data_IF_219022238139
#
_entry.id   IF_219022238139
#
_cell.length_a   1.000
_cell.length_b   1.000
_cell.length_c   1.000
_cell.angle_alpha   90.00
_cell.angle_beta   90.00
_cell.angle_gamma   90.00
#
_symmetry.space_group_name_H-M   'P 1'
#
loop_
_entity.id
_entity.type
_entity.pdbx_description
1 polymer ?
#
# COMPACT_ATOMS: atom_id res chain seq x y z
N UNK A 1 -8.09 -8.17 12.74
CA UNK A 1 -8.41 -7.80 11.27
C UNK A 1 -7.26 -7.02 10.40
N UNK A 2 -6.27 -6.67 10.56
CA UNK A 2 -4.82 -6.61 10.06
C UNK A 2 -4.21 -7.96 9.86
N UNK A 3 -3.55 -8.19 9.13
CA UNK A 3 -2.66 -9.69 9.80
C UNK A 3 -1.42 -8.82 10.47
N UNK A 4 -0.87 -10.22 11.39
CA UNK A 4 0.38 -9.41 12.11
C UNK A 4 0.98 -8.85 11.74
N UNK A 5 1.95 -9.36 10.31
CA UNK A 5 2.66 -8.55 9.49
C UNK A 5 2.32 -7.04 8.95
N UNK A 6 1.30 -7.27 8.25
CA UNK A 6 0.64 -5.65 7.99
C UNK A 6 0.68 -4.69 9.75
N UNK A 7 0.57 -5.28 10.78
CA UNK A 7 0.41 -4.17 11.51
C UNK A 7 1.70 -4.00 12.00
N UNK A 8 2.61 -4.65 12.06
CA UNK A 8 3.91 -4.58 12.40
C UNK A 8 4.49 -3.35 11.30
N UNK A 9 4.61 -3.81 10.09
CA UNK A 9 4.89 -2.94 8.94
C UNK A 9 4.07 -1.58 9.02
N UNK A 10 3.27 -1.73 9.56
CA UNK A 10 2.62 0.11 9.20
C UNK A 10 2.91 1.01 10.92
N UNK A 11 3.09 -0.15 12.21
CA UNK A 11 3.95 0.22 13.17
C UNK A 11 5.09 1.12 12.76
N UNK A 12 6.00 0.22 12.32
CA UNK A 12 7.02 0.50 11.48
C UNK A 12 7.45 1.70 10.50
N UNK A 13 6.19 1.92 9.63
CA UNK A 13 6.62 2.96 8.65
C UNK A 13 6.32 4.47 9.77
N UNK A 14 5.41 4.36 10.75
CA UNK A 14 5.20 5.64 11.58
C UNK A 14 6.34 5.84 12.59
N UNK A 15 7.46 4.66 12.85
CA UNK A 15 8.11 4.92 13.88
C UNK A 15 9.31 5.65 12.87
N UNK A 16 9.39 4.83 11.67
CA UNK A 16 10.61 5.31 10.87
C UNK A 16 10.66 6.65 10.57
N UNK A 17 9.32 7.00 9.93
CA UNK A 17 8.09 8.68 9.90
C UNK A 17 8.78 9.56 10.61
N UNK A 18 8.70 9.14 12.22
CA UNK A 18 8.57 10.26 12.82
C UNK A 18 10.40 10.01 13.16
N UNK A 19 11.07 8.99 13.17
CA UNK A 19 12.67 9.27 13.20
C UNK A 19 13.22 10.20 12.10
N UNK A 20 13.00 10.03 10.61
CA UNK A 20 13.10 11.17 9.81
C UNK A 20 12.23 12.65 9.91
N UNK A 21 11.32 13.14 10.96
CA UNK A 21 10.71 14.53 11.35
C UNK A 21 9.82 14.64 9.86
N UNK A 22 8.99 13.44 9.69
CA UNK A 22 7.97 13.83 8.63
C UNK A 22 7.11 14.40 9.27
N UNK A 23 5.99 14.91 8.52
CA UNK A 23 4.88 15.14 9.50
C UNK A 23 3.62 14.30 9.18
N UNK A 24 3.66 14.19 7.63
CA UNK A 24 2.66 13.26 7.37
C UNK A 24 2.61 12.05 6.64
N UNK A 25 1.96 10.90 6.85
CA UNK A 25 2.62 9.59 6.18
C UNK A 25 1.41 9.49 5.15
N UNK A 26 1.52 9.24 3.35
CA UNK A 26 0.21 9.11 2.58
C UNK A 26 0.36 8.13 1.85
N UNK A 27 -0.47 7.82 1.08
CA UNK A 27 -0.98 6.39 0.21
C UNK A 27 0.44 6.38 -0.21
N UNK A 28 1.12 6.78 -0.97
CA UNK A 28 2.60 6.93 -1.53
C UNK A 28 3.45 5.86 -0.63
N UNK A 29 3.34 6.69 0.88
CA UNK A 29 4.27 5.99 1.85
C UNK A 29 4.00 4.26 2.05
N UNK A 30 2.22 3.96 1.69
CA UNK A 30 1.64 3.17 1.80
C UNK A 30 1.77 1.67 1.19
N UNK A 31 2.13 2.56 -0.53
CA UNK A 31 2.27 1.72 -1.52
C UNK A 31 3.94 1.27 -1.45
N UNK A 32 4.71 2.15 -1.13
CA UNK A 32 6.20 1.59 -1.08
C UNK A 32 6.14 0.78 -0.02
N UNK A 33 5.65 0.87 1.02
CA UNK A 33 5.68 -0.41 2.08
C UNK A 33 5.41 -1.82 2.40
N UNK A 34 3.63 -1.96 1.40
CA UNK A 34 3.77 -3.00 0.58
C UNK A 34 4.42 -3.85 -0.15
N UNK A 35 5.30 -2.84 -0.88
CA UNK A 35 5.95 -3.48 -2.12
C UNK A 35 7.34 -4.33 -1.30
N UNK A 36 7.20 -4.36 -0.13
CA UNK A 36 8.73 -5.75 0.23
C UNK A 36 7.53 -6.86 0.41
N UNK A 37 6.18 -7.02 0.56
CA UNK A 37 5.51 -7.95 0.62
C UNK A 37 5.71 -9.26 -0.57
N UNK A 38 5.89 -10.57 -0.10
CA UNK A 38 5.98 -11.39 -1.29
C UNK A 38 4.81 -11.26 -2.03
N UNK A 39 3.26 -11.24 -1.82
CA UNK A 39 2.43 -11.74 -2.54
C UNK A 39 2.63 -10.49 -3.51
N UNK A 40 2.58 -9.29 -3.11
CA UNK A 40 2.78 -8.00 -4.08
C UNK A 40 4.18 -7.94 -4.77
N UNK A 41 4.86 -8.48 -4.08
CA UNK A 41 6.35 -8.45 -5.37
C UNK A 41 6.08 -9.62 -6.37
N UNK A 42 5.18 -10.89 -6.24
CA UNK A 42 4.70 -11.95 -7.41
C UNK A 42 3.90 -11.30 -8.19
N UNK A 43 2.93 -10.45 -7.34
CA UNK A 43 1.96 -9.53 -8.05
C UNK A 43 2.63 -8.72 -9.74
N UNK A 44 3.65 -8.22 -8.86
CA UNK A 44 3.93 -7.16 -9.98
C UNK A 44 5.31 -7.84 -10.77
N UNK A 45 5.76 -9.06 -10.64
CA UNK A 45 6.61 -10.22 -11.04
C UNK A 45 5.90 -10.45 -12.57
N UNK A 46 4.55 -10.85 -12.17
CA UNK A 46 3.67 -11.73 -12.80
C UNK A 46 3.46 -10.61 -14.27
N UNK A 47 3.36 -9.20 -14.14
CA UNK A 47 3.25 -8.28 -14.86
C UNK A 47 4.27 -7.66 -15.60
N UNK A 48 5.23 -8.15 -15.38
CA UNK A 48 6.41 -7.90 -15.74
C UNK A 48 6.50 -6.70 -15.69
N UNK A 49 6.62 -6.08 -14.51
CA UNK A 49 7.15 -4.66 -13.91
C UNK A 49 8.30 -4.66 -12.58
N UNK A 50 8.66 -3.98 -13.19
CA UNK A 50 9.96 -3.75 -12.92
C UNK A 50 9.65 -3.05 -10.77
N UNK A 51 9.91 -3.80 -10.02
CA UNK A 51 9.96 -3.44 -8.69
C UNK A 51 10.53 -2.25 -8.63
N UNK A 52 12.38 -2.78 -8.51
CA UNK A 52 12.85 -1.01 -8.66
C UNK A 52 12.74 0.55 -9.31
N UNK A 53 11.99 -0.05 -10.57
CA UNK A 53 12.01 1.17 -11.33
C UNK A 53 10.50 1.89 -10.35
N UNK A 54 9.65 1.06 -10.17
CA UNK A 54 8.42 1.70 -9.26
C UNK A 54 9.08 1.92 -7.72
N UNK A 55 9.94 1.35 -7.26
CA UNK A 55 10.33 1.97 -5.94
C UNK A 55 11.39 3.21 -5.91
N UNK A 56 12.02 3.89 -7.25
CA UNK A 56 12.58 4.79 -7.70
C UNK A 56 11.20 6.08 -7.88
N UNK A 57 10.58 5.60 -8.36
CA UNK A 57 9.34 6.58 -8.78
C UNK A 57 8.64 6.88 -7.47
N UNK A 58 8.74 6.38 -6.96
CA UNK A 58 8.18 6.53 -5.80
C UNK A 58 8.55 7.18 -4.24
N UNK A 59 10.26 6.54 -4.21
CA UNK A 59 11.22 7.66 -3.71
C UNK A 59 11.84 9.23 -4.21
N UNK A 60 11.10 9.16 -5.68
CA UNK A 60 11.47 10.34 -6.10
C UNK A 60 10.52 11.41 -5.68
N UNK A 61 9.06 10.86 -5.86
CA UNK A 61 8.01 11.40 -5.64
C UNK A 61 8.12 12.04 -3.91
N UNK A 62 7.98 11.11 -3.00
CA UNK A 62 8.13 11.49 -1.89
C UNK A 62 9.13 12.54 -1.08
N UNK A 63 10.48 11.97 -1.86
CA UNK A 63 11.80 12.85 -1.80
C UNK A 63 11.19 14.67 -1.50
N UNK A 64 10.74 14.73 -3.34
CA UNK A 64 10.18 16.01 -3.80
C UNK A 64 9.07 16.72 -2.95
N UNK A 65 7.74 15.92 -1.93
CA UNK A 65 7.06 16.11 -1.79
C UNK A 65 7.28 15.80 0.36
N UNK A 66 8.07 16.08 0.60
CA UNK A 66 7.73 15.36 2.14
C UNK A 66 7.69 17.05 2.72
N UNK A 67 6.75 16.71 3.83
CA UNK A 67 6.53 18.28 4.64
C UNK A 67 7.40 17.29 6.01
N UNK A 68 8.40 18.27 6.79
CA UNK A 68 8.59 18.69 7.72
C UNK A 68 8.21 18.72 8.60
N UNK A 69 8.03 17.91 10.19
CA UNK A 69 6.90 18.44 11.41
C UNK A 69 7.77 19.82 11.78
N UNK A 70 6.80 20.84 12.04
CA UNK A 70 7.31 22.11 12.73
C UNK A 70 7.85 21.85 14.12
N UNK A 71 7.05 20.86 14.61
CA UNK A 71 6.97 20.69 16.42
C UNK A 71 7.57 19.09 16.54
N UNK A 72 8.80 18.72 16.30
CA UNK A 72 9.28 17.17 16.71
C UNK A 72 8.48 16.66 17.57
N UNK A 73 7.99 17.40 18.49
CA UNK A 73 7.10 15.99 19.64
C UNK A 73 5.88 15.65 19.52
N UNK A 74 5.35 16.12 17.89
CA UNK A 74 3.97 16.06 17.79
C UNK A 74 4.24 14.82 16.64
N UNK A 75 3.20 13.90 16.96
CA UNK A 75 3.07 12.46 16.45
C UNK A 75 2.74 13.27 15.01
N UNK A 76 3.58 11.81 14.07
CA UNK A 76 3.33 11.79 12.72
C UNK A 76 1.67 11.25 12.55
N UNK A 77 1.35 12.03 11.52
CA UNK A 77 -0.30 11.78 11.30
C UNK A 77 -0.65 11.20 9.35
N UNK A 78 -1.24 10.25 9.67
CA UNK A 78 -1.71 9.41 8.56
C UNK A 78 -2.72 10.72 7.63
N UNK A 79 -2.47 10.67 5.92
CA UNK A 79 -3.08 11.81 5.72
C UNK A 79 -4.69 11.14 5.25
N UNK A 80 -5.70 11.92 5.46
CA UNK A 80 -6.93 10.90 4.70
C UNK A 80 -7.44 9.94 3.69
N UNK A 81 -6.28 10.22 2.67
CA UNK A 81 -5.92 8.90 1.62
C UNK A 81 -5.61 7.90 2.52
N UNK A 82 -4.53 7.96 3.10
CA UNK A 82 -4.02 6.86 3.30
C UNK A 82 -5.17 6.05 4.63
N UNK A 83 -5.94 7.10 5.53
CA UNK A 83 -7.07 6.51 6.15
C UNK A 83 -8.14 5.86 5.54
N UNK A 84 -8.46 6.36 4.56
CA UNK A 84 -9.83 5.58 3.40
C UNK A 84 -8.96 4.61 2.61
N UNK A 85 -7.86 4.69 2.84
CA UNK A 85 -7.13 3.08 2.25
C UNK A 85 -7.17 1.86 3.18
N UNK A 86 -6.93 2.35 4.10
CA UNK A 86 -7.28 1.03 4.93
C UNK A 86 -8.27 1.03 5.29
N UNK A 87 -9.52 1.72 5.41
CA UNK A 87 -10.65 1.34 5.99
C UNK A 87 -11.37 0.77 4.86
N UNK A 88 -10.96 1.06 3.73
CA UNK A 88 -11.55 0.60 2.34
C UNK A 88 -11.27 -1.17 2.58
N UNK A 89 -9.94 -1.52 2.70
CA UNK A 89 -9.36 -2.33 3.00
C UNK A 89 -10.23 -3.46 3.70
N UNK A 90 -10.75 -3.15 4.88
CA UNK A 90 -11.27 -3.75 5.73
C UNK A 90 -12.57 -3.86 5.24
N UNK A 91 -12.93 -2.77 4.79
CA UNK A 91 -14.29 -3.23 4.29
C UNK A 91 -14.22 -4.56 3.29
N UNK A 92 -13.28 -4.34 2.51
CA UNK A 92 -13.77 -5.42 1.47
C UNK A 92 -13.84 -6.74 2.25
N UNK A 93 -12.86 -6.90 2.87
CA UNK A 93 -12.35 -8.19 3.60
C UNK A 93 -13.78 -8.58 4.50
N UNK A 94 -14.18 -7.56 5.64
CA UNK A 94 -15.65 -7.98 5.85
C UNK A 94 -16.85 -8.67 5.23
N UNK A 95 -16.57 -7.97 4.26
CA UNK A 95 -18.00 -7.93 3.38
C UNK A 95 -17.78 -9.44 2.51
N UNK A 96 -15.83 -9.96 2.28
CA UNK A 96 -16.39 -10.94 1.55
C UNK A 96 -16.33 -12.20 2.70
N UNK A 97 -15.93 -12.10 4.24
CA UNK A 97 -15.80 -12.58 5.04
C UNK A 97 -15.31 -13.99 5.13
N UNK A 98 -13.86 -13.14 5.20
CA UNK A 98 -12.16 -13.75 4.50
C UNK A 98 -11.29 -13.37 5.43
N UNK A 99 -11.72 -13.65 6.80
CA UNK A 99 -10.35 -13.09 7.88
C UNK A 99 -9.62 -11.84 7.72
N UNK A 100 -8.84 -11.88 7.70
CA UNK A 100 -7.80 -10.32 7.88
C UNK A 100 -7.21 -9.68 6.50
N UNK A 101 -6.97 -8.43 6.58
CA UNK A 101 -6.57 -7.65 5.72
C UNK A 101 -5.18 -7.93 5.46
N UNK A 102 -4.56 -8.44 3.98
CA UNK A 102 -3.25 -8.47 3.93
C UNK A 102 -3.10 -7.95 3.04
N UNK A 103 -1.15 -7.64 2.80
CA UNK A 103 -0.62 -6.51 2.11
C UNK A 103 -1.37 -6.32 0.65
N UNK A 104 -1.78 -7.36 -0.27
CA UNK A 104 -2.24 -7.37 -1.34
C UNK A 104 -3.55 -6.76 -1.11
N UNK A 105 -4.35 -6.64 -0.35
CA UNK A 105 -5.81 -6.53 -0.27
C UNK A 105 -5.28 -4.58 -0.02
N UNK A 106 -4.28 -4.31 0.67
CA UNK A 106 -4.27 -2.45 0.42
C UNK A 106 -3.73 -2.57 -0.63
N UNK A 107 -3.01 -3.25 -1.80
CA UNK A 107 -2.96 -2.45 -3.12
C UNK A 107 -3.81 -2.13 -3.65
N UNK A 108 -4.97 -3.41 -3.84
CA UNK A 108 -6.44 -3.22 -4.26
C UNK A 108 -6.92 -2.17 -4.37
N UNK A 109 -7.27 -2.09 -2.77
CA UNK A 109 -7.73 -0.17 -2.42
C UNK A 109 -7.17 0.80 -2.55
N UNK A 110 -6.07 0.59 -2.52
CA UNK A 110 -5.32 1.84 -3.66
C UNK A 110 -5.51 2.19 -4.64
N UNK A 111 -6.01 1.66 -5.39
CA UNK A 111 -6.14 1.55 -6.75
C UNK A 111 -7.60 2.92 -6.78
N UNK A 112 -8.30 3.09 -5.54
CA UNK A 112 -9.51 3.44 -5.68
C UNK A 112 -9.09 5.01 -5.22
N UNK A 113 -8.02 4.98 -4.77
CA UNK A 113 -7.93 6.58 -4.61
C UNK A 113 -6.80 7.60 -5.97
N UNK A 114 -8.07 7.39 -6.47
CA UNK A 114 -7.67 7.75 -7.90
C UNK A 114 -7.07 9.13 -8.18
N UNK A 115 -7.04 10.36 -7.32
CA UNK A 115 -5.77 10.97 -7.34
C UNK A 115 -4.82 11.30 -6.76
N UNK A 116 -4.48 9.95 -6.05
CA UNK A 116 -3.20 9.48 -5.69
C UNK A 116 -2.67 9.31 -6.78
N UNK A 117 -0.77 10.22 -6.07
CA UNK A 117 0.15 9.74 -7.55
C UNK A 117 0.34 8.13 -7.20
N UNK A 118 0.10 7.56 -6.52
CA UNK A 118 0.13 6.12 -6.53
C UNK A 118 -0.57 5.40 -7.65
N UNK A 119 -1.76 5.90 -8.04
CA UNK A 119 -2.15 5.63 -8.70
C UNK A 119 -2.15 6.17 -10.46
N UNK A 120 -1.44 7.09 -10.14
CA UNK A 120 -1.08 7.40 -11.27
C UNK A 120 0.15 6.73 -12.20
N UNK A 121 1.11 6.63 -10.89
CA UNK A 121 2.12 5.25 -11.49
C UNK A 121 1.44 4.30 -11.69
N UNK A 122 0.82 3.50 -10.94
CA UNK A 122 0.19 2.26 -11.46
C UNK A 122 -0.09 1.97 -12.61
N UNK A 123 -0.80 3.22 -12.94
CA UNK A 123 -1.60 3.20 -14.32
C UNK A 123 -0.13 3.55 -15.35
N UNK A 124 0.68 4.26 -14.96
CA UNK A 124 1.93 4.55 -15.70
C UNK A 124 2.57 3.27 -16.21
N UNK A 125 2.25 2.26 -15.50
CA UNK A 125 2.93 0.50 -15.46
C UNK A 125 2.15 -0.13 -16.24
N UNK A 126 0.82 0.45 -16.66
CA UNK A 126 -0.93 -0.19 -16.91
C UNK A 126 -0.97 -1.22 -16.50
N UNK A 127 -1.18 -1.24 -14.71
CA UNK A 127 -1.80 -1.63 -14.06
C UNK A 127 -3.26 -1.34 -13.85
N UNK A 128 -4.06 -1.90 -13.88
CA UNK A 128 -5.60 -1.34 -13.28
C UNK A 128 -6.00 -2.23 -11.89
N UNK A 129 -7.26 -1.80 -11.41
CA UNK A 129 -8.05 -2.32 -10.16
C UNK A 129 -7.90 -4.12 -10.19
N UNK A 130 -8.51 -4.22 -11.39
CA UNK A 130 -9.08 -5.29 -11.62
C UNK A 130 -8.00 -6.19 -12.27
N UNK A 131 -6.97 -5.85 -12.76
CA UNK A 131 -5.43 -6.72 -12.64
C UNK A 131 -5.44 -7.22 -11.34
N UNK A 132 -5.13 -6.23 -10.10
CA UNK A 132 -4.63 -6.82 -8.83
C UNK A 132 -6.30 -7.63 -8.20
N UNK A 133 -7.12 -6.98 -8.56
CA UNK A 133 -8.61 -8.08 -7.68
C UNK A 133 -7.80 -9.62 -8.29
N UNK A 134 -8.14 -9.89 -9.76
CA UNK A 134 -8.22 -10.94 -9.88
C UNK A 134 -6.70 -11.76 -10.01
N UNK A 135 -5.88 -11.13 -9.31
CA UNK A 135 -4.68 -11.49 -8.81
C UNK A 135 -4.99 -12.78 -7.39
N UNK A 136 -6.06 -12.00 -7.07
CA UNK A 136 -6.22 -12.18 -5.07
C UNK A 136 -7.07 -13.21 -5.64
N UNK A 137 -8.35 -13.19 -6.39
CA UNK A 137 -9.29 -14.46 -6.70
C UNK A 137 -8.38 -15.84 -7.24
N UNK A 138 -7.26 -15.55 -8.11
CA UNK A 138 -6.44 -16.82 -8.57
C UNK A 138 -6.05 -17.14 -7.06
N UNK A 139 -5.23 -16.33 -6.40
CA UNK A 139 -4.78 -16.76 -5.22
C UNK A 139 -5.24 -17.35 -4.08
N UNK A 140 -7.14 -17.39 -4.07
CA UNK A 140 -8.08 -17.45 -3.03
C UNK A 140 -8.39 -19.16 -3.94
N UNK A 141 -8.31 -19.12 -5.32
CA UNK A 141 -8.53 -20.10 -5.80
C UNK A 141 -7.96 -21.30 -5.77
N UNK A 142 -6.88 -21.19 -5.73
CA UNK A 142 -5.06 -22.07 -6.04
C UNK A 142 -5.05 -22.61 -3.97
N UNK A 143 -5.63 -21.84 -3.26
CA UNK A 143 -5.57 -22.50 -1.59
C UNK A 143 -6.59 -23.11 -1.88
N UNK A 144 -7.74 -23.21 -2.11
CA UNK A 144 -8.76 -24.36 -2.21
C UNK A 144 -8.73 -25.60 -2.62
N UNK A 145 -7.73 -25.37 -3.88
CA UNK A 145 -7.17 -26.91 -4.57
C UNK A 145 -7.06 -28.02 -3.65
N UNK A 146 -6.29 -27.25 -2.36
CA UNK A 146 -5.47 -28.48 -1.42
C UNK A 146 -6.65 -29.23 -0.71
#
# INVERSE_FOLDING_TARGET
MFSKELELSIAALFDKAHEANIQYITVEHLLLMIMSDFDVKEFFKSKGISIDSLKDDLNNHLNKNVVSKIDQQKPVQPTLGFQRVLQRAVFHIQSSGKGVVKPINILVAIFSEKESHSVFLLNKYKLSRLDAVSYTHLRAHETLHY
#
